data_IF_067032764687
#
_entry.id   IF_067032764687
#
_cell.length_a   1.000
_cell.length_b   1.000
_cell.length_c   1.000
_cell.angle_alpha   90.00
_cell.angle_beta   90.00
_cell.angle_gamma   90.00
#
_symmetry.space_group_name_H-M   'P 1'
#
loop_
_entity.id
_entity.type
_entity.pdbx_description
1 polymer ?
#
# COMPACT_ATOMS: atom_id res chain seq x y z
N UNK A 1 26.93 31.99 -27.52
CA UNK A 1 26.39 33.77 -27.07
C UNK A 1 26.31 32.91 -26.11
N UNK A 2 27.44 33.96 -25.47
CA UNK A 2 27.69 33.58 -24.21
C UNK A 2 26.38 34.66 -22.74
N UNK A 3 26.73 34.12 -21.88
CA UNK A 3 25.65 34.53 -20.82
C UNK A 3 26.33 35.12 -19.63
N UNK A 4 26.10 36.33 -18.95
CA UNK A 4 27.16 36.58 -17.94
C UNK A 4 26.78 36.32 -16.51
N UNK A 5 28.10 35.73 -15.91
CA UNK A 5 28.38 35.57 -14.43
C UNK A 5 28.30 36.86 -13.45
N UNK A 6 26.91 36.90 -12.64
CA UNK A 6 26.44 37.85 -11.28
C UNK A 6 26.88 37.45 -10.30
N UNK A 7 28.07 38.16 -10.13
CA UNK A 7 28.57 37.63 -8.62
C UNK A 7 27.66 38.99 -7.83
N UNK A 8 26.95 38.10 -6.54
CA UNK A 8 26.41 39.09 -5.53
C UNK A 8 27.56 38.94 -4.43
N UNK A 9 28.14 40.39 -3.98
CA UNK A 9 28.87 40.32 -2.93
C UNK A 9 27.98 40.39 -1.41
N UNK A 10 28.11 39.42 -0.54
CA UNK A 10 27.25 39.85 0.56
C UNK A 10 28.30 40.37 1.42
N UNK A 11 27.62 42.04 2.26
CA UNK A 11 29.10 42.10 3.28
C UNK A 11 28.02 41.72 4.03
N UNK A 12 29.15 41.16 5.24
CA UNK A 12 29.11 40.49 7.07
C UNK A 12 29.30 41.61 7.50
N UNK A 13 27.85 42.17 8.79
CA UNK A 13 28.59 42.75 9.85
C UNK A 13 29.01 42.48 10.57
N UNK A 14 30.34 43.01 11.19
CA UNK A 14 31.55 42.49 12.02
C UNK A 14 30.25 43.31 13.32
N UNK A 15 29.78 42.51 14.14
CA UNK A 15 29.40 43.70 15.38
C UNK A 15 30.48 42.74 16.59
N UNK A 16 31.25 43.85 16.90
CA UNK A 16 31.78 43.75 18.14
C UNK A 16 31.49 44.39 19.48
N UNK A 17 31.12 43.44 20.62
CA UNK A 17 31.18 43.97 21.97
C UNK A 17 30.06 43.73 22.80
N UNK A 18 30.09 42.96 23.90
CA UNK A 18 29.15 43.39 24.74
C UNK A 18 30.01 42.40 25.93
N UNK A 19 30.30 43.03 26.90
CA UNK A 19 30.86 42.22 27.71
C UNK A 19 29.45 42.43 29.06
N UNK A 20 29.48 41.39 29.76
CA UNK A 20 28.64 41.87 31.08
C UNK A 20 28.14 40.51 31.58
N UNK A 21 28.47 40.01 32.39
CA UNK A 21 27.83 39.42 34.10
C UNK A 21 28.05 38.16 34.05
N UNK A 22 28.85 37.90 35.24
CA UNK A 22 29.73 36.78 36.33
C UNK A 22 28.11 35.31 36.20
N UNK A 23 28.00 34.76 36.09
CA UNK A 23 27.06 33.73 36.75
C UNK A 23 26.94 33.44 37.61
N UNK A 24 25.50 33.25 38.68
CA UNK A 24 25.59 32.84 39.86
C UNK A 24 25.48 31.32 39.80
N UNK A 25 26.50 30.42 41.35
CA UNK A 25 26.40 28.96 40.71
C UNK A 25 24.62 28.38 41.21
N UNK A 26 24.22 28.65 41.08
CA UNK A 26 22.80 28.12 41.65
C UNK A 26 21.50 27.85 39.94
N UNK A 27 22.22 27.84 38.97
CA UNK A 27 21.33 27.47 37.94
C UNK A 27 21.35 25.94 37.48
N UNK A 28 20.21 25.15 38.23
CA UNK A 28 20.20 23.62 37.78
C UNK A 28 20.45 23.19 36.53
N UNK A 29 21.42 22.42 36.71
CA UNK A 29 22.21 21.52 35.40
C UNK A 29 21.20 21.69 34.06
N UNK A 30 20.93 22.54 33.29
CA UNK A 30 20.37 22.67 32.15
C UNK A 30 20.93 21.26 31.22
N UNK A 31 20.32 20.02 30.97
CA UNK A 31 21.11 19.39 30.43
C UNK A 31 20.60 20.13 28.43
N UNK A 32 21.94 20.53 27.77
CA UNK A 32 21.22 20.61 26.25
C UNK A 32 20.00 20.02 25.86
N UNK A 33 18.79 20.85 25.38
CA UNK A 33 17.76 19.83 24.76
C UNK A 33 18.94 19.27 23.38
N UNK A 34 18.35 17.29 23.85
CA UNK A 34 19.30 16.81 22.67
C UNK A 34 18.48 17.25 21.34
N UNK A 35 19.70 16.98 20.74
CA UNK A 35 19.51 17.74 19.19
C UNK A 35 18.41 16.94 18.53
N UNK A 36 17.54 17.63 17.76
CA UNK A 36 16.37 17.50 17.16
C UNK A 36 16.70 16.26 15.73
N UNK A 37 16.46 14.96 16.17
CA UNK A 37 16.56 13.57 15.39
C UNK A 37 15.97 13.97 13.74
N UNK A 38 16.51 14.53 12.96
CA UNK A 38 16.07 14.49 11.68
C UNK A 38 15.75 12.96 11.28
N UNK A 39 14.70 12.86 11.21
CA UNK A 39 13.50 12.15 10.72
C UNK A 39 13.83 11.73 9.35
N UNK A 40 14.24 10.29 8.59
CA UNK A 40 14.68 10.00 7.51
C UNK A 40 14.12 10.25 6.61
N UNK A 41 14.65 10.95 5.70
CA UNK A 41 13.72 10.97 4.14
C UNK A 41 12.74 9.58 3.58
N UNK A 42 13.38 8.61 4.14
CA UNK A 42 12.98 7.17 4.17
C UNK A 42 11.04 7.11 5.17
N UNK A 43 11.30 7.54 6.35
CA UNK A 43 9.93 7.24 6.91
C UNK A 43 9.73 8.38 6.52
N UNK A 44 10.06 9.46 6.04
CA UNK A 44 8.69 10.99 5.50
C UNK A 44 7.97 10.48 4.33
N UNK A 45 8.56 10.01 3.29
CA UNK A 45 7.97 8.77 2.28
C UNK A 45 7.62 7.96 2.64
N UNK A 46 7.82 7.04 3.09
CA UNK A 46 6.51 5.52 3.96
C UNK A 46 5.12 6.65 4.40
N UNK A 47 5.02 7.51 5.24
CA UNK A 47 3.95 8.08 5.91
C UNK A 47 3.26 8.66 4.76
N UNK A 48 4.05 8.98 4.07
CA UNK A 48 3.02 9.96 2.28
C UNK A 48 2.29 8.93 1.12
N UNK A 49 3.16 7.62 1.55
CA UNK A 49 2.24 6.82 0.50
C UNK A 49 1.41 5.86 1.59
N UNK A 50 1.27 5.53 2.93
CA UNK A 50 0.59 5.10 3.70
C UNK A 50 -0.81 6.28 4.36
N UNK A 51 -1.75 6.50 3.58
CA UNK A 51 -2.78 7.36 3.50
C UNK A 51 -3.82 6.19 4.63
N UNK A 52 -4.42 7.13 5.46
CA UNK A 52 -5.70 6.55 5.95
C UNK A 52 -6.46 6.29 5.77
N UNK A 53 -6.78 6.31 4.19
CA UNK A 53 -7.68 6.13 3.21
C UNK A 53 -6.77 4.82 2.50
N UNK A 54 -6.18 4.50 2.05
CA UNK A 54 -5.43 3.44 1.65
C UNK A 54 -5.66 2.28 2.83
N UNK A 55 -5.47 2.51 4.32
CA UNK A 55 -5.17 1.82 5.01
C UNK A 55 -6.82 1.13 6.33
N UNK A 56 -7.68 2.27 5.68
CA UNK A 56 -9.47 1.55 5.72
C UNK A 56 -9.49 0.77 4.13
N UNK A 57 -9.07 1.32 3.30
CA UNK A 57 -9.74 -0.04 2.16
C UNK A 57 -8.69 -1.20 2.11
N UNK A 58 -7.63 -1.57 2.92
CA UNK A 58 -6.77 -2.63 3.23
C UNK A 58 -7.78 -3.52 4.13
N UNK A 59 -8.18 -2.45 5.06
CA UNK A 59 -9.01 -3.23 6.47
C UNK A 59 -10.66 -3.49 5.54
N UNK A 60 -10.91 -3.17 4.88
CA UNK A 60 -12.67 -3.71 4.42
C UNK A 60 -12.09 -4.70 3.11
N UNK A 61 -10.93 -4.72 2.61
CA UNK A 61 -11.04 -5.66 1.35
C UNK A 61 -10.54 -6.68 2.37
N UNK A 62 -9.82 -6.49 3.25
CA UNK A 62 -9.53 -8.37 4.33
C UNK A 62 -10.83 -8.24 4.55
N UNK A 63 -11.37 -7.47 5.60
CA UNK A 63 -13.04 -8.01 6.08
C UNK A 63 -13.83 -8.83 5.15
N UNK A 64 -14.05 -8.25 3.79
CA UNK A 64 -14.61 -9.13 2.79
C UNK A 64 -13.91 -10.33 2.34
N UNK A 65 -12.52 -10.20 2.33
CA UNK A 65 -12.37 -11.71 1.76
C UNK A 65 -12.22 -12.86 2.90
N UNK A 66 -13.06 -12.22 4.16
CA UNK A 66 -12.85 -13.56 4.86
C UNK A 66 -14.41 -13.57 5.08
N UNK A 67 -15.19 -12.88 4.78
CA UNK A 67 -16.66 -12.83 4.48
C UNK A 67 -16.89 -13.74 3.36
N UNK A 68 -16.32 -13.69 1.96
CA UNK A 68 -16.00 -14.66 1.03
C UNK A 68 -15.76 -16.04 1.40
N UNK A 69 -14.56 -16.19 2.24
CA UNK A 69 -13.91 -17.72 3.00
C UNK A 69 -14.59 -18.27 3.39
N UNK A 70 -15.50 -17.86 4.29
CA UNK A 70 -17.40 -17.86 5.55
C UNK A 70 -17.66 -18.46 4.26
N UNK A 71 -18.60 -17.80 3.27
CA UNK A 71 -19.34 -18.23 2.58
C UNK A 71 -19.54 -19.46 1.58
N UNK A 72 -17.70 -19.34 0.58
CA UNK A 72 -17.36 -20.34 -0.18
C UNK A 72 -17.49 -21.61 0.72
N UNK A 73 -16.12 -21.74 1.72
CA UNK A 73 -16.07 -23.17 2.77
C UNK A 73 -16.38 -23.23 4.05
N UNK A 74 -17.08 -22.33 4.85
CA UNK A 74 -17.36 -22.32 5.77
C UNK A 74 -16.03 -21.29 6.81
N UNK A 75 -15.17 -21.10 6.01
CA UNK A 75 -13.64 -20.95 6.38
C UNK A 75 -12.92 -22.11 6.60
N UNK A 76 -13.04 -22.77 5.36
CA UNK A 76 -12.60 -24.65 5.62
C UNK A 76 -11.62 -24.78 4.34
N UNK A 77 -10.23 -24.61 5.06
CA UNK A 77 -9.05 -24.84 3.81
C UNK A 77 -8.98 -26.18 3.07
N UNK A 78 -9.33 -27.11 4.02
CA UNK A 78 -9.64 -28.32 2.88
C UNK A 78 -11.05 -28.47 2.57
N UNK A 79 -12.14 -27.86 2.26
CA UNK A 79 -13.17 -28.09 1.86
C UNK A 79 -13.16 -28.63 0.70
N UNK A 80 -13.64 -30.00 -0.19
CA UNK A 80 -13.88 -30.30 -1.14
C UNK A 80 -15.44 -30.55 -1.75
N UNK A 81 -15.56 -29.80 -2.55
CA UNK A 81 -17.17 -29.57 -3.17
C UNK A 81 -17.00 -30.43 -4.42
N UNK A 82 -17.74 -32.11 -4.03
CA UNK A 82 -17.25 -32.93 -5.04
C UNK A 82 -18.38 -32.69 -6.77
N UNK A 83 -19.20 -31.89 -6.30
CA UNK A 83 -19.98 -31.43 -7.84
C UNK A 83 -20.84 -30.17 -7.50
N UNK A 84 -20.20 -29.10 -8.31
CA UNK A 84 -21.13 -28.02 -8.32
C UNK A 84 -22.29 -28.37 -9.03
N UNK A 85 -23.04 -27.41 -9.17
CA UNK A 85 -24.28 -27.06 -10.03
C UNK A 85 -23.54 -27.35 -11.89
N UNK A 86 -22.83 -27.17 -12.01
CA UNK A 86 -22.02 -27.30 -13.55
C UNK A 86 -21.53 -29.28 -13.22
N UNK A 87 -21.20 -30.06 -12.76
CA UNK A 87 -20.41 -31.14 -12.05
C UNK A 87 -19.19 -31.06 -12.08
N UNK A 88 -18.35 -29.83 -12.30
CA UNK A 88 -17.15 -29.83 -11.89
C UNK A 88 -17.00 -29.03 -10.15
N UNK A 89 -15.72 -30.08 -9.85
CA UNK A 89 -15.44 -30.32 -8.12
C UNK A 89 -14.98 -28.26 -8.06
N UNK A 90 -14.90 -27.87 -7.05
CA UNK A 90 -14.28 -26.74 -6.35
C UNK A 90 -13.77 -27.34 -4.78
N UNK A 91 -12.76 -26.39 -4.74
CA UNK A 91 -11.76 -26.77 -3.65
C UNK A 91 -10.63 -25.63 -2.76
N UNK A 92 -10.66 -26.00 -1.26
CA UNK A 92 -10.07 -25.22 -0.25
C UNK A 92 -11.23 -24.40 0.24
N UNK A 93 -10.26 -23.67 0.35
CA UNK A 93 -10.91 -22.13 1.48
C UNK A 93 -11.72 -21.37 0.55
N UNK A 94 -11.62 -20.90 -0.78
CA UNK A 94 -12.37 -19.81 -1.45
C UNK A 94 -13.65 -20.59 -2.78
N UNK A 95 -13.44 -22.14 -2.18
CA UNK A 95 -13.92 -23.12 -4.00
C UNK A 95 -13.53 -22.85 -5.10
N UNK A 96 -12.02 -22.54 -5.36
CA UNK A 96 -11.77 -22.46 -6.60
C UNK A 96 -11.96 -23.41 -7.43
N UNK A 97 -12.74 -23.86 -8.62
CA UNK A 97 -12.60 -24.76 -9.59
C UNK A 97 -11.11 -25.27 -10.08
N UNK A 98 -10.64 -25.91 -10.52
CA UNK A 98 -8.90 -26.01 -10.62
C UNK A 98 -8.72 -25.35 -12.67
N UNK A 99 -9.40 -25.10 -13.38
CA UNK A 99 -9.15 -24.21 -14.51
C UNK A 99 -8.77 -23.05 -14.11
N UNK A 100 -9.97 -22.34 -13.31
CA UNK A 100 -10.12 -20.89 -12.76
C UNK A 100 -9.25 -20.46 -12.33
N UNK A 101 -8.47 -21.55 -11.21
CA UNK A 101 -7.09 -21.35 -10.21
C UNK A 101 -6.43 -21.03 -11.45
N UNK A 102 -5.72 -22.64 -12.10
CA UNK A 102 -4.50 -22.27 -12.92
C UNK A 102 -4.86 -20.80 -13.96
N UNK A 103 -5.98 -20.31 -14.12
CA UNK A 103 -5.91 -19.15 -15.20
C UNK A 103 -5.53 -18.33 -14.40
N UNK A 104 -6.11 -18.00 -13.14
CA UNK A 104 -5.63 -17.09 -12.06
C UNK A 104 -4.50 -16.58 -11.59
N UNK A 105 -3.88 -17.94 -11.43
CA UNK A 105 -2.51 -17.36 -11.04
C UNK A 105 -1.39 -17.70 -11.75
N UNK A 106 -1.60 -18.29 -13.16
CA UNK A 106 -0.55 -17.67 -14.21
C UNK A 106 -0.66 -16.05 -14.47
N UNK A 107 -2.11 -15.60 -14.74
CA UNK A 107 -2.11 -14.50 -15.22
C UNK A 107 -1.12 -13.25 -13.76
N UNK A 108 -1.84 -13.80 -12.90
CA UNK A 108 -1.06 -12.73 -11.95
C UNK A 108 0.52 -13.34 -10.98
N UNK A 109 0.64 -14.74 -11.66
CA UNK A 109 2.76 -14.93 -11.11
C UNK A 109 2.51 -15.11 -9.90
N UNK A 110 1.34 -16.20 -9.89
CA UNK A 110 1.07 -16.46 -8.18
C UNK A 110 1.90 -17.71 -8.13
N UNK A 111 2.71 -18.41 -6.68
CA UNK A 111 3.06 -19.38 -6.64
C UNK A 111 1.88 -20.53 -5.66
N UNK A 112 1.97 -21.63 -5.63
CA UNK A 112 1.54 -22.38 -4.99
C UNK A 112 0.37 -23.09 -5.77
N UNK A 113 -0.11 -24.39 -4.71
CA UNK A 113 -1.28 -25.08 -5.25
C UNK A 113 -2.62 -25.20 -4.77
N UNK A 114 -3.47 -25.82 -5.88
CA UNK A 114 -4.93 -25.11 -6.03
C UNK A 114 -5.72 -25.53 -4.12
N UNK A 115 -5.14 -26.22 -3.54
CA UNK A 115 -5.78 -26.78 -1.91
C UNK A 115 -4.61 -25.53 -0.85
N UNK A 116 -3.83 -24.45 -1.42
CA UNK A 116 -3.23 -23.65 -0.53
C UNK A 116 -4.09 -22.57 -0.13
N UNK A 117 -4.63 -22.01 1.09
CA UNK A 117 -5.54 -20.83 1.24
C UNK A 117 -4.56 -19.37 0.97
N UNK A 118 -3.25 -19.23 0.88
CA UNK A 118 -2.59 -18.39 1.06
C UNK A 118 -2.61 -18.25 -0.76
N UNK A 119 -2.06 -19.06 -1.54
CA UNK A 119 -2.57 -18.66 -2.69
C UNK A 119 -3.62 -18.50 -3.60
N UNK A 120 -4.67 -18.66 -2.77
CA UNK A 120 -6.36 -18.62 -3.01
C UNK A 120 -6.58 -16.91 -3.14
N UNK A 121 -6.10 -16.97 -1.07
CA UNK A 121 -6.54 -15.59 -0.69
C UNK A 121 -5.64 -14.22 -2.06
N UNK A 122 -4.09 -15.00 -2.40
CA UNK A 122 -3.25 -13.85 -2.87
C UNK A 122 -4.09 -13.70 -4.59
N UNK A 123 -4.77 -14.51 -5.18
CA UNK A 123 -5.34 -14.56 -6.33
C UNK A 123 -6.44 -13.48 -6.05
N UNK A 124 -7.35 -13.64 -5.15
CA UNK A 124 -8.73 -12.94 -5.23
C UNK A 124 -8.04 -11.66 -4.33
N UNK A 125 -7.04 -11.03 -3.45
CA UNK A 125 -6.41 -10.13 -3.59
C UNK A 125 -6.11 -9.53 -5.02
N UNK A 126 -5.79 -9.93 -5.54
CA UNK A 126 -5.25 -9.11 -7.15
C UNK A 126 -6.16 -8.79 -7.51
N UNK A 127 -7.43 -9.91 -7.68
CA UNK A 127 -8.88 -9.50 -7.99
C UNK A 127 -9.52 -8.25 -8.09
N UNK A 128 -9.10 -7.64 -6.68
CA UNK A 128 -9.72 -6.75 -6.37
C UNK A 128 -9.47 -5.09 -7.13
N UNK A 129 -8.52 -5.27 -8.08
CA UNK A 129 -7.74 -4.17 -8.67
C UNK A 129 -7.51 -4.74 -10.12
N UNK A 130 -8.09 -6.15 -10.68
CA UNK A 130 -8.12 -6.38 -12.23
C UNK A 130 -9.94 -6.20 -12.85
N UNK A 131 -9.48 -5.15 -13.94
CA UNK A 131 -10.99 -4.54 -14.16
C UNK A 131 -11.63 -5.63 -15.36
N UNK A 132 -10.84 -6.62 -15.58
CA UNK A 132 -11.44 -7.79 -16.17
C UNK A 132 -12.27 -8.84 -14.86
N UNK A 133 -12.25 -9.00 -14.15
CA UNK A 133 -13.25 -9.41 -13.36
C UNK A 133 -14.40 -8.97 -13.35
N UNK A 134 -15.24 -10.22 -13.40
CA UNK A 134 -16.51 -9.70 -13.01
C UNK A 134 -16.85 -10.29 -11.63
N UNK A 135 -17.22 -10.18 -10.67
CA UNK A 135 -16.94 -10.71 -9.52
C UNK A 135 -18.66 -11.85 -9.29
N UNK A 136 -19.38 -11.27 -10.35
CA UNK A 136 -20.96 -11.94 -9.88
C UNK A 136 -20.85 -13.07 -11.08
N UNK A 137 -20.04 -13.39 -12.15
CA UNK A 137 -19.46 -14.43 -12.70
C UNK A 137 -18.35 -16.07 -11.91
N UNK A 138 -17.68 -14.98 -10.98
CA UNK A 138 -16.39 -15.81 -10.38
C UNK A 138 -16.48 -16.06 -8.93
N UNK A 139 -18.08 -15.73 -7.80
CA UNK A 139 -18.20 -15.85 -6.51
C UNK A 139 -19.72 -15.59 -6.85
N UNK A 140 -20.78 -16.02 -7.94
CA UNK A 140 -21.94 -15.44 -8.33
C UNK A 140 -22.77 -15.70 -6.64
N UNK A 141 -23.13 -17.02 -6.00
CA UNK A 141 -23.58 -17.32 -4.93
C UNK A 141 -23.32 -16.81 -3.95
N UNK A 142 -22.29 -16.18 -3.46
CA UNK A 142 -21.77 -15.52 -2.28
C UNK A 142 -21.15 -13.74 -2.58
N UNK A 143 -21.29 -13.59 -3.62
CA UNK A 143 -21.13 -11.51 -4.04
C UNK A 143 -22.77 -11.66 -3.64
N UNK A 144 -24.19 -12.22 -4.27
CA UNK A 144 -25.13 -11.83 -4.28
C UNK A 144 -25.90 -12.20 -2.64
N UNK A 145 -24.93 -12.85 -2.17
CA UNK A 145 -24.97 -12.88 -0.53
C UNK A 145 -25.11 -11.42 0.34
N UNK A 146 -23.49 -11.34 0.20
CA UNK A 146 -22.60 -10.19 0.91
C UNK A 146 -22.17 -9.27 -0.06
N UNK A 147 -22.61 -8.98 -1.12
CA UNK A 147 -22.51 -8.05 -1.66
C UNK A 147 -21.02 -7.65 -2.34
N UNK A 148 -20.77 -6.64 -3.59
CA UNK A 148 -19.60 -6.89 -4.55
C UNK A 148 -18.68 -6.50 -3.33
N UNK A 149 -17.31 -6.70 -3.73
CA UNK A 149 -15.80 -6.36 -2.75
C UNK A 149 -15.72 -4.44 -2.65
N UNK A 150 -15.32 -3.92 -1.87
CA UNK A 150 -14.70 -2.93 -2.16
C UNK A 150 -14.01 -2.62 -2.67
N UNK A 151 -14.37 -1.36 -3.75
CA UNK A 151 -13.61 -0.92 -4.86
C UNK A 151 -12.84 0.13 -4.25
N UNK A 152 -11.82 0.94 -4.64
CA UNK A 152 -11.19 1.91 -4.48
C UNK A 152 -12.05 2.74 -5.16
N UNK A 153 -12.57 3.76 -4.32
CA UNK A 153 -13.81 4.78 -4.83
C UNK A 153 -12.77 5.99 -4.93
N UNK A 154 -11.79 5.84 -5.99
CA UNK A 154 -10.90 6.99 -6.20
C UNK A 154 -11.35 7.30 -7.72
N UNK A 155 -12.14 8.51 -7.35
CA UNK A 155 -11.98 9.69 -8.40
C UNK A 155 -10.36 9.72 -8.68
N UNK A 156 -10.48 9.10 -9.65
CA UNK A 156 -9.46 8.72 -11.06
C UNK A 156 -8.18 10.08 -11.00
N UNK A 157 -7.96 10.43 -9.72
CA UNK A 157 -7.01 11.55 -10.13
C UNK A 157 -5.57 11.92 -9.22
N UNK A 158 -5.30 10.96 -8.75
CA UNK A 158 -4.36 11.25 -7.47
C UNK A 158 -2.80 10.21 -7.95
N UNK A 159 -3.32 9.17 -9.08
CA UNK A 159 -2.19 8.29 -9.53
C UNK A 159 -1.28 8.83 -10.14
N UNK A 160 -1.41 10.04 -11.20
CA UNK A 160 -0.97 10.64 -12.30
C UNK A 160 0.10 11.36 -11.59
N UNK A 161 0.20 12.24 -10.27
CA UNK A 161 1.35 12.34 -9.75
C UNK A 161 2.21 11.83 -8.66
N UNK A 162 1.91 10.62 -8.25
CA UNK A 162 2.99 9.78 -7.45
C UNK A 162 4.09 9.32 -8.73
N UNK A 163 3.74 9.36 -9.76
CA UNK A 163 4.21 8.89 -11.29
C UNK A 163 5.00 10.37 -11.30
N UNK A 164 4.74 10.89 -11.46
CA UNK A 164 5.27 12.18 -11.71
C UNK A 164 6.74 12.18 -10.67
N UNK A 165 6.13 12.55 -9.31
CA UNK A 165 7.51 12.31 -8.94
C UNK A 165 8.65 11.42 -8.93
N UNK A 166 8.09 10.44 -9.31
CA UNK A 166 8.97 9.68 -9.59
C UNK A 166 10.26 9.76 -10.54
N UNK A 167 9.86 10.22 -11.78
CA UNK A 167 10.77 10.71 -12.50
C UNK A 167 11.17 12.00 -12.38
N UNK A 168 10.28 12.80 -11.69
CA UNK A 168 11.37 14.10 -11.26
C UNK A 168 12.47 13.61 -10.41
N UNK A 169 13.01 12.57 -9.43
CA UNK A 169 13.84 12.36 -8.22
C UNK A 169 14.72 11.51 -9.58
N UNK A 170 14.41 11.02 -10.62
CA UNK A 170 15.22 10.43 -11.34
C UNK A 170 16.09 10.99 -12.35
N UNK A 171 15.06 11.97 -12.64
CA UNK A 171 16.24 13.86 -13.64
C UNK A 171 17.15 14.05 -12.39
N UNK A 172 17.10 13.80 -10.81
CA UNK A 172 17.69 14.30 -10.18
C UNK A 172 19.23 13.75 -9.69
N UNK A 173 19.29 12.90 -10.02
CA UNK A 173 20.60 12.02 -10.21
C UNK A 173 21.61 11.46 -10.75
N UNK A 174 21.08 12.24 -12.30
CA UNK A 174 21.92 12.02 -13.58
C UNK A 174 23.47 13.64 -13.59
N UNK A 175 22.68 14.34 -12.65
CA UNK A 175 23.70 15.49 -12.08
C UNK A 175 25.05 15.26 -11.65
#
# INVERSE_FOLDING_TARGET
>A
MQKAILSAIISVPLALSGFGAAPSEDEPLRTPPAPARQESALVRAVREIVTPERVALIAERSAWLDQLAQCESSGNPSAVNPSDVDGTPSYGLLQFKPQTFLMYKERYGITGELMDPQAQRAIVWRMFDDPLVVWEREFPACVRKIGPPPKHTQHLLVFDNAQRLVTQLDSLGEM
#
